data_IF_669004364021
#
_entry.id   IF_669004364021
#
_cell.length_a   1.000
_cell.length_b   1.000
_cell.length_c   1.000
_cell.angle_alpha   90.00
_cell.angle_beta   90.00
_cell.angle_gamma   90.00
#
_symmetry.space_group_name_H-M   'P 1'
#
loop_
_entity.id
_entity.type
_entity.pdbx_description
1 polymer ?
#
# COMPACT_ATOMS: atom_id res chain seq x y z
N UNK A 1 24.91 -25.38 17.03
CA UNK A 1 26.46 -24.85 15.94
C UNK A 1 25.49 -24.21 14.64
N UNK A 2 25.05 -23.45 14.36
CA UNK A 2 24.35 -23.42 12.93
C UNK A 2 25.60 -23.08 11.82
N UNK A 3 25.77 -22.91 10.57
CA UNK A 3 27.06 -23.08 10.02
C UNK A 3 27.17 -21.26 9.23
N UNK A 4 27.88 -20.88 9.22
CA UNK A 4 28.48 -19.29 8.25
C UNK A 4 27.50 -18.87 7.63
N UNK A 5 27.05 -17.90 7.29
CA UNK A 5 26.54 -17.43 5.60
C UNK A 5 27.61 -16.82 4.91
N UNK A 6 28.14 -17.39 3.58
CA UNK A 6 29.01 -16.84 3.46
C UNK A 6 28.28 -15.56 2.11
N UNK A 7 28.75 -14.46 2.31
CA UNK A 7 27.96 -13.23 1.57
C UNK A 7 29.16 -12.85 0.78
N UNK A 8 28.94 -12.35 -0.82
CA UNK A 8 29.91 -12.22 -1.60
C UNK A 8 29.37 -10.90 -2.01
N UNK A 9 30.49 -9.94 -1.86
CA UNK A 9 30.00 -8.27 -1.74
C UNK A 9 30.12 -8.02 -3.57
N UNK A 10 29.87 -7.19 -3.58
CA UNK A 10 30.26 -6.61 -5.58
C UNK A 10 31.44 -6.27 -5.85
N UNK A 11 32.55 -6.63 -4.98
CA UNK A 11 33.98 -6.33 -5.35
C UNK A 11 34.72 -7.45 -5.47
N UNK A 12 34.00 -8.68 -4.81
CA UNK A 12 34.72 -10.40 -5.04
C UNK A 12 35.41 -10.67 -3.97
N UNK A 13 35.17 -9.87 -3.26
CA UNK A 13 35.76 -10.29 -1.56
C UNK A 13 34.79 -11.66 -0.96
N UNK A 14 35.06 -12.47 -0.60
CA UNK A 14 34.07 -13.29 0.35
C UNK A 14 34.87 -12.62 1.49
N UNK A 15 33.42 -12.26 2.53
CA UNK A 15 33.71 -11.75 3.76
C UNK A 15 32.66 -13.03 4.66
N UNK A 16 33.66 -13.50 5.75
CA UNK A 16 33.09 -13.96 6.17
C UNK A 16 32.20 -13.30 7.41
N UNK A 17 30.85 -13.36 7.51
CA UNK A 17 29.89 -12.72 8.19
C UNK A 17 29.45 -13.32 9.70
N UNK A 18 30.15 -12.63 10.47
CA UNK A 18 30.08 -13.46 12.07
C UNK A 18 28.87 -12.34 12.04
N UNK A 19 27.46 -13.27 12.28
CA UNK A 19 26.17 -12.42 12.57
C UNK A 19 26.50 -11.98 13.92
N UNK A 20 26.98 -12.35 14.66
CA UNK A 20 27.31 -11.05 16.32
C UNK A 20 28.37 -10.17 16.46
N UNK A 21 28.74 -10.24 15.13
CA UNK A 21 30.10 -9.08 15.09
C UNK A 21 29.46 -7.51 14.53
N UNK A 22 28.45 -7.64 14.10
CA UNK A 22 27.44 -6.03 13.35
C UNK A 22 27.50 -5.49 14.09
N UNK A 23 28.08 -4.09 14.31
CA UNK A 23 27.49 -3.31 15.54
C UNK A 23 26.59 -2.25 14.96
N UNK A 24 25.17 -2.90 15.23
CA UNK A 24 24.40 -1.78 15.12
C UNK A 24 24.33 -1.21 16.11
N UNK A 25 25.06 -0.27 16.01
CA UNK A 25 25.72 1.17 17.12
C UNK A 25 24.66 1.90 16.81
N UNK A 26 23.56 1.98 17.65
CA UNK A 26 22.67 2.73 18.64
C UNK A 26 21.79 2.12 19.64
N UNK A 27 22.67 2.11 20.92
CA UNK A 27 21.91 1.85 22.30
C UNK A 27 20.68 1.15 22.16
N UNK A 28 20.66 -0.17 22.86
CA UNK A 28 20.17 -0.24 23.93
C UNK A 28 20.58 -1.37 24.17
N UNK A 29 21.21 -1.81 25.23
CA UNK A 29 22.27 -2.77 25.93
C UNK A 29 21.51 -3.93 26.93
N UNK A 30 20.13 -3.88 26.26
CA UNK A 30 19.34 -5.43 26.98
C UNK A 30 18.58 -5.62 26.41
N UNK A 31 17.82 -5.22 25.57
CA UNK A 31 16.76 -5.77 24.44
C UNK A 31 17.07 -6.38 23.20
N UNK A 32 16.32 -7.78 22.82
CA UNK A 32 16.67 -8.64 22.42
C UNK A 32 15.64 -7.63 20.79
N UNK A 33 16.45 -8.25 19.78
CA UNK A 33 15.95 -7.79 18.74
C UNK A 33 14.20 -8.70 18.48
N UNK A 34 14.00 -9.53 19.53
CA UNK A 34 12.53 -10.06 19.74
C UNK A 34 11.44 -8.96 20.06
N UNK A 35 12.04 -8.94 21.62
CA UNK A 35 11.19 -7.78 22.10
C UNK A 35 11.15 -6.40 21.58
N UNK A 36 12.00 -5.71 20.97
CA UNK A 36 12.09 -4.52 20.29
C UNK A 36 11.12 -4.82 18.66
N UNK A 37 11.05 -5.95 18.15
CA UNK A 37 10.12 -5.93 17.36
C UNK A 37 8.27 -6.38 17.63
N UNK A 38 8.42 -6.92 19.09
CA UNK A 38 7.32 -7.31 20.25
C UNK A 38 6.83 -6.13 20.48
N UNK A 39 7.83 -5.02 21.12
CA UNK A 39 7.01 -3.24 21.34
C UNK A 39 6.50 -2.72 20.34
N UNK A 40 7.59 -2.70 19.15
CA UNK A 40 7.36 -1.63 17.76
C UNK A 40 5.84 -2.43 17.36
N UNK A 41 5.47 -3.84 17.20
CA UNK A 41 4.13 -4.04 16.96
C UNK A 41 3.43 -3.73 17.63
N UNK A 42 3.14 -3.55 19.08
CA UNK A 42 2.15 -2.97 20.01
C UNK A 42 1.95 -2.08 20.13
N UNK A 43 3.56 -1.09 19.91
CA UNK A 43 3.24 0.62 19.66
C UNK A 43 2.70 1.37 18.28
N UNK A 44 2.99 0.82 17.10
CA UNK A 44 3.04 1.39 15.90
C UNK A 44 1.58 1.86 15.74
N UNK A 45 0.25 1.11 16.02
CA UNK A 45 -0.81 1.66 16.11
C UNK A 45 -1.34 3.38 16.43
N UNK A 46 -0.49 3.88 17.88
CA UNK A 46 -0.40 5.30 18.39
C UNK A 46 1.00 6.17 17.73
N UNK A 47 1.91 5.39 17.35
CA UNK A 47 3.16 5.39 17.44
C UNK A 47 4.06 5.56 18.25
N UNK A 48 5.02 5.00 17.82
CA UNK A 48 6.34 4.70 18.74
C UNK A 48 7.56 4.65 17.83
N UNK A 49 8.48 5.24 18.69
CA UNK A 49 9.77 5.35 18.06
C UNK A 49 10.86 3.85 18.24
N UNK A 50 11.26 3.85 16.87
CA UNK A 50 11.79 2.98 16.74
C UNK A 50 12.88 2.40 17.66
N UNK A 51 13.10 1.27 19.08
CA UNK A 51 14.55 1.47 19.56
C UNK A 51 15.63 1.20 18.96
N UNK A 52 15.65 0.83 17.41
CA UNK A 52 17.20 0.40 16.39
C UNK A 52 17.43 1.58 15.99
N UNK A 53 16.74 2.18 15.90
CA UNK A 53 17.30 3.25 14.28
C UNK A 53 16.23 4.44 14.78
N UNK A 54 16.04 4.95 15.57
CA UNK A 54 14.90 6.40 16.50
C UNK A 54 14.18 6.40 15.11
N UNK A 55 13.69 5.84 14.23
CA UNK A 55 13.05 6.44 13.03
C UNK A 55 10.98 6.77 14.00
N UNK A 56 10.10 7.40 13.24
CA UNK A 56 9.21 6.48 13.78
C UNK A 56 8.58 6.08 13.28
N UNK A 57 7.69 5.10 13.62
CA UNK A 57 7.01 3.84 12.96
C UNK A 57 5.88 3.98 13.36
N UNK A 58 4.36 4.37 12.68
CA UNK A 58 2.96 4.60 12.48
C UNK A 58 2.03 3.83 11.28
N UNK A 59 1.61 3.00 12.13
CA UNK A 59 0.63 2.08 11.00
C UNK A 59 -0.63 3.35 11.27
N UNK A 60 -1.08 3.57 9.53
CA UNK A 60 -2.21 4.74 9.04
C UNK A 60 -3.15 3.59 9.04
N UNK A 61 -4.69 4.20 9.09
CA UNK A 61 -5.61 3.31 8.68
C UNK A 61 -6.12 4.50 7.21
N UNK A 62 -6.38 3.68 6.23
CA UNK A 62 -7.17 4.53 5.32
C UNK A 62 -8.21 3.85 4.75
N UNK A 63 -9.52 4.27 4.89
CA UNK A 63 -10.32 4.18 4.16
C UNK A 63 -11.29 4.35 2.69
N UNK A 64 -11.71 3.12 2.18
CA UNK A 64 -12.17 4.09 0.72
C UNK A 64 -12.60 5.16 0.83
N UNK A 65 -12.58 5.79 0.05
CA UNK A 65 -13.67 7.19 -0.34
C UNK A 65 -13.85 7.75 -1.25
N UNK A 66 -14.78 8.67 -1.27
CA UNK A 66 -15.54 9.14 -2.58
C UNK A 66 -14.66 9.01 -3.91
N UNK A 67 -13.58 9.58 -3.58
CA UNK A 67 -12.33 9.78 -5.03
C UNK A 67 -12.15 9.02 -5.32
N UNK A 68 -11.93 7.36 -4.78
CA UNK A 68 -11.20 6.35 -5.01
C UNK A 68 -12.80 5.42 -6.06
N UNK A 69 -13.63 5.45 -5.22
CA UNK A 69 -15.11 5.04 -6.02
C UNK A 69 -15.33 5.56 -6.75
N UNK A 70 -14.81 7.16 -7.54
CA UNK A 70 -15.07 7.52 -8.26
C UNK A 70 -14.20 7.42 -9.97
N UNK A 71 -12.54 7.01 -8.70
CA UNK A 71 -11.92 6.44 -10.21
C UNK A 71 -12.20 5.34 -10.64
N UNK A 72 -12.23 4.35 -9.50
CA UNK A 72 -12.92 3.22 -10.08
C UNK A 72 -13.95 2.46 -11.18
N UNK A 73 -15.43 4.12 -10.75
CA UNK A 73 -16.16 3.64 -12.41
C UNK A 73 -15.25 4.17 -13.40
N UNK A 74 -14.49 5.09 -13.14
CA UNK A 74 -14.33 5.91 -14.58
C UNK A 74 -12.81 5.00 -14.87
N UNK A 75 -12.45 3.91 -14.18
CA UNK A 75 -11.64 3.35 -15.34
C UNK A 75 -12.66 1.95 -15.85
N UNK A 76 -13.98 1.73 -15.19
CA UNK A 76 -14.47 0.58 -15.12
C UNK A 76 -15.41 0.43 -16.38
N UNK A 77 -15.09 2.20 -17.15
CA UNK A 77 -16.16 2.53 -18.70
C UNK A 77 -14.82 1.79 -19.68
N UNK A 78 -13.54 1.41 -19.27
CA UNK A 78 -12.99 0.87 -20.34
C UNK A 78 -13.28 -0.88 -20.20
N UNK A 79 -13.15 -1.27 -21.66
CA UNK A 79 -13.08 -2.86 -21.83
C UNK A 79 -12.50 -3.68 -20.57
N UNK A 80 -12.57 -4.65 -20.29
CA UNK A 80 -11.84 -5.40 -19.30
C UNK A 80 -10.48 -5.99 -19.66
N UNK A 81 -9.46 -5.58 -18.64
CA UNK A 81 -8.51 -6.45 -18.67
C UNK A 81 -7.39 -4.44 -19.44
N UNK A 82 -7.94 -3.64 -20.11
CA UNK A 82 -7.31 -2.57 -20.41
C UNK A 82 -6.94 -1.12 -18.95
N UNK A 83 -5.78 -0.91 -19.68
CA UNK A 83 -4.85 0.04 -19.02
C UNK A 83 -5.52 1.22 -19.83
N UNK A 84 -5.73 2.47 -18.66
CA UNK A 84 -6.35 3.70 -19.08
C UNK A 84 -5.46 4.78 -18.45
N UNK A 85 -5.31 5.60 -19.30
CA UNK A 85 -4.68 6.78 -18.78
C UNK A 85 -5.30 7.38 -18.12
N UNK A 86 -4.15 7.85 -16.62
CA UNK A 86 -5.34 8.65 -15.93
C UNK A 86 -4.91 10.21 -16.22
N UNK A 87 -4.45 10.63 -16.53
CA UNK A 87 -4.10 11.88 -17.37
C UNK A 87 -5.56 12.29 -17.92
N UNK A 88 -6.46 11.31 -18.54
CA UNK A 88 -7.55 12.02 -19.50
C UNK A 88 -8.68 11.41 -17.98
N UNK A 89 -8.52 11.56 -17.06
CA UNK A 89 -9.50 10.98 -16.33
C UNK A 89 -10.15 12.42 -15.60
N UNK A 90 -11.26 12.56 -15.66
CA UNK A 90 -11.46 14.02 -14.53
C UNK A 90 -10.88 14.64 -13.90
N UNK A 91 -10.37 16.17 -13.89
CA UNK A 91 -9.56 16.72 -13.04
C UNK A 91 -9.49 16.83 -11.63
N UNK A 92 -10.58 16.08 -10.80
CA UNK A 92 -10.38 16.01 -9.38
C UNK A 92 -10.02 14.87 -8.98
N UNK A 93 -9.88 13.27 -10.09
CA UNK A 93 -9.77 12.43 -9.81
C UNK A 93 -8.08 12.73 -10.59
N UNK A 94 -7.63 13.56 -11.28
CA UNK A 94 -6.24 13.26 -11.70
C UNK A 94 -5.14 13.88 -10.17
N UNK A 95 -5.96 14.98 -9.86
CA UNK A 95 -5.55 16.07 -8.52
C UNK A 95 -5.12 15.37 -7.53
N UNK A 96 -6.08 14.65 -7.56
CA UNK A 96 -6.30 14.21 -6.07
C UNK A 96 -5.40 12.46 -6.06
N UNK A 97 -5.14 12.33 -7.06
CA UNK A 97 -4.26 10.91 -7.18
C UNK A 97 -4.56 9.24 -6.08
N UNK A 98 -5.89 9.74 -5.41
CA UNK A 98 -6.27 8.64 -4.75
C UNK A 98 -6.48 7.40 -5.55
N UNK A 99 -6.20 7.62 -7.01
CA UNK A 99 -6.26 5.72 -7.58
C UNK A 99 -4.99 5.03 -7.39
N UNK A 100 -4.40 5.64 -6.96
CA UNK A 100 -2.93 4.62 -6.84
C UNK A 100 -2.75 3.77 -5.95
N UNK A 101 -3.68 4.33 -4.33
CA UNK A 101 -4.18 3.69 -3.34
C UNK A 101 -5.18 3.01 -3.39
N UNK A 102 -6.17 2.45 -4.32
CA UNK A 102 -6.64 1.18 -4.77
C UNK A 102 -5.85 -0.05 -4.59
N UNK A 103 -4.64 0.12 -4.77
CA UNK A 103 -3.56 -1.08 -5.13
C UNK A 103 -3.48 -1.94 -3.63
N UNK A 104 -3.86 -1.12 -2.85
CA UNK A 104 -3.92 -1.36 -1.41
C UNK A 104 -5.28 -2.08 -0.83
N UNK A 105 -6.05 -2.33 -2.08
CA UNK A 105 -7.35 -3.09 -1.87
C UNK A 105 -6.77 -4.50 -2.75
N UNK A 106 -6.20 -4.62 -3.78
CA UNK A 106 -6.14 -5.23 -4.83
C UNK A 106 -7.00 -5.02 -5.34
N UNK A 107 -7.41 -3.72 -6.10
CA UNK A 107 -8.86 -3.45 -7.19
C UNK A 107 -8.38 -2.76 -8.26
N UNK A 108 -7.25 -2.37 -8.13
CA UNK A 108 -6.76 -1.88 -9.59
C UNK A 108 -5.20 -1.58 -9.22
N UNK A 109 -4.65 -1.51 -10.90
CA UNK A 109 -3.06 -1.87 -11.06
C UNK A 109 -2.52 -1.41 -11.95
N UNK A 110 -1.41 -0.40 -11.31
CA UNK A 110 -0.31 0.09 -12.63
C UNK A 110 -0.40 -0.46 -13.68
N UNK A 111 0.12 -0.25 -15.20
CA UNK A 111 1.16 -0.69 -16.15
C UNK A 111 2.29 -1.22 -15.39
N UNK A 112 2.70 -2.18 -16.09
CA UNK A 112 4.02 -3.02 -16.14
C UNK A 112 4.78 -1.73 -16.48
N UNK A 113 6.13 -2.00 -16.15
CA UNK A 113 7.18 -1.52 -16.49
C UNK A 113 7.64 0.00 -16.54
N UNK A 114 6.62 0.78 -16.30
CA UNK A 114 6.45 2.33 -16.19
C UNK A 114 6.66 2.94 -15.00
N UNK A 115 7.11 2.17 -14.08
CA UNK A 115 7.71 2.85 -12.81
C UNK A 115 9.35 3.19 -12.68
N UNK A 116 9.21 4.52 -13.54
CA UNK A 116 10.25 4.90 -13.38
C UNK A 116 10.10 6.42 -12.54
N UNK A 117 10.97 6.28 -11.80
CA UNK A 117 11.22 7.51 -10.68
C UNK A 117 10.69 8.44 -10.87
N UNK A 118 8.94 8.78 -11.05
CA UNK A 118 9.12 10.20 -11.88
C UNK A 118 7.59 9.61 -12.75
N UNK A 119 7.06 8.87 -12.79
CA UNK A 119 5.98 8.55 -13.84
C UNK A 119 4.22 8.84 -12.60
N UNK A 120 4.53 10.37 -12.22
CA UNK A 120 3.25 10.69 -11.53
C UNK A 120 1.98 10.75 -12.12
N UNK A 121 2.03 10.51 -13.27
CA UNK A 121 0.78 9.95 -13.96
C UNK A 121 0.81 8.61 -15.04
N UNK A 122 0.05 7.08 -14.37
CA UNK A 122 0.70 6.23 -14.91
C UNK A 122 -0.73 5.19 -15.58
N UNK A 123 -0.62 4.72 -16.26
CA UNK A 123 -1.76 4.11 -16.64
C UNK A 123 -2.42 3.08 -15.88
N UNK A 124 -3.69 3.04 -15.67
CA UNK A 124 -4.29 1.99 -14.46
C UNK A 124 -5.28 0.99 -14.94
N UNK A 125 -5.27 0.22 -14.72
CA UNK A 125 -6.62 -0.75 -15.20
C UNK A 125 -7.56 -1.19 -13.68
N UNK A 126 -8.47 -1.85 -13.50
CA UNK A 126 -9.06 -2.93 -12.15
C UNK A 126 -9.05 -3.78 -12.33
N UNK A 127 -8.84 -4.96 -11.74
CA UNK A 127 -8.22 -6.20 -11.31
C UNK A 127 -9.65 -6.77 -11.50
N UNK A 128 -9.72 -7.93 -11.60
CA UNK A 128 -11.09 -8.50 -11.37
C UNK A 128 -11.54 -8.39 -10.27
N UNK A 129 -11.33 -8.51 -9.44
CA UNK A 129 -11.61 -7.78 -7.86
C UNK A 129 -12.37 -6.73 -7.77
N UNK A 130 -11.27 -5.71 -8.63
CA UNK A 130 -11.79 -3.96 -8.94
C UNK A 130 -12.94 -4.32 -9.76
N UNK A 131 -13.14 -4.89 -10.50
CA UNK A 131 -14.45 -5.20 -11.47
C UNK A 131 -15.63 -5.62 -11.09
N UNK A 132 -15.32 -6.65 -10.18
CA UNK A 132 -16.85 -7.32 -9.26
C UNK A 132 -16.75 -6.25 -8.26
N UNK A 133 -16.46 -5.50 -7.82
CA UNK A 133 -16.63 -4.46 -6.43
C UNK A 133 -17.20 -3.44 -7.09
N UNK A 134 -16.75 -2.81 -7.90
CA UNK A 134 -17.58 -1.73 -9.02
C UNK A 134 -18.99 -2.17 -9.56
N UNK A 135 -19.45 -3.22 -10.19
CA UNK A 135 -20.47 -4.04 -10.21
C UNK A 135 -21.74 -4.51 -8.93
N UNK A 136 -20.60 -4.24 -7.71
CA UNK A 136 -21.04 -3.96 -6.63
C UNK A 136 -21.40 -5.85 -5.88
N UNK A 137 -21.06 -6.89 -6.76
CA UNK A 137 -21.12 -7.76 -6.86
C UNK A 137 -20.81 -8.41 -5.12
N UNK A 138 -19.24 -7.56 -5.17
CA UNK A 138 -18.35 -7.93 -3.95
C UNK A 138 -18.48 -7.26 -2.84
N UNK A 139 -18.06 -7.14 -1.17
CA UNK A 139 -17.25 -6.50 -0.58
C UNK A 139 -16.48 -6.46 -0.40
N UNK A 140 -15.82 -5.41 0.40
CA UNK A 140 -14.00 -5.39 0.03
C UNK A 140 -14.14 -4.72 2.13
N UNK A 141 -13.12 -4.87 2.45
CA UNK A 141 -12.31 -4.33 3.58
C UNK A 141 -12.91 -2.80 3.82
N UNK A 142 -13.64 -1.86 4.59
CA UNK A 142 -13.74 -0.62 4.78
C UNK A 142 -12.47 0.23 4.73
N UNK A 143 -11.91 -0.33 5.53
CA UNK A 143 -10.47 0.56 5.82
C UNK A 143 -9.35 -1.01 5.53
N UNK A 144 -7.63 -0.25 4.87
CA UNK A 144 -6.91 -0.89 5.26
C UNK A 144 -5.86 0.04 6.47
N UNK A 145 -4.67 -0.80 6.68
CA UNK A 145 -3.98 -0.14 7.69
C UNK A 145 -2.31 -0.63 6.96
N UNK A 146 -1.93 0.81 6.82
CA UNK A 146 -0.83 0.63 5.72
C UNK A 146 0.92 0.95 6.88
N UNK A 147 1.49 0.24 6.73
CA UNK A 147 2.56 0.24 7.77
C UNK A 147 4.20 0.85 5.98
N UNK A 148 4.87 1.69 6.12
CA UNK A 148 5.85 1.44 4.92
C UNK A 148 5.26 1.11 3.54
N UNK A 149 3.97 0.95 3.24
CA UNK A 149 3.47 1.28 2.01
C UNK A 149 2.93 0.30 1.84
N UNK A 150 2.62 -1.25 3.03
CA UNK A 150 2.37 -1.87 2.46
C UNK A 150 0.83 -2.27 3.77
N UNK A 151 -0.03 -3.03 2.69
CA UNK A 151 -1.19 -3.72 3.92
C UNK A 151 -0.82 -4.36 4.94
N UNK A 152 -0.78 -3.68 6.37
CA UNK A 152 -0.01 -4.61 7.02
C UNK A 152 -1.20 -5.60 8.76
N UNK A 153 -2.58 -4.46 8.14
CA UNK A 153 -3.91 -5.53 8.60
C UNK A 153 -4.95 -4.77 7.86
N UNK A 154 -6.00 -5.23 8.22
CA UNK A 154 -7.68 -4.55 7.08
C UNK A 154 -8.58 -4.55 8.38
N UNK A 155 -9.89 -3.67 8.00
CA UNK A 155 -10.77 -3.72 9.13
C UNK A 155 -11.76 -4.89 8.87
N UNK A 156 -12.45 -5.07 10.16
CA UNK A 156 -13.19 -5.82 10.13
C UNK A 156 -14.75 -5.95 9.39
N UNK A 157 -15.12 -4.45 9.31
CA UNK A 157 -16.25 -3.92 8.41
C UNK A 157 -15.92 -3.89 7.02
N UNK A 158 -16.79 -4.31 6.08
CA UNK A 158 -17.04 -4.36 5.17
C UNK A 158 -18.12 -3.27 4.21
N UNK A 159 -17.35 -3.24 2.94
CA UNK A 159 -18.42 -2.10 1.93
C UNK A 159 -18.46 -2.64 0.93
N UNK A 160 -19.93 -2.30 0.48
CA UNK A 160 -20.21 -1.81 -1.55
C UNK A 160 -19.22 -1.20 -1.69
N UNK A 161 -19.28 -1.26 -2.92
CA UNK A 161 -19.37 0.22 -3.65
C UNK A 161 -20.57 1.22 -3.22
N UNK A 162 -21.57 1.01 -3.13
CA UNK A 162 -23.39 1.86 -2.48
C UNK A 162 -22.61 2.02 -1.44
N UNK A 163 -21.89 1.94 -0.73
CA UNK A 163 -21.72 2.30 0.94
C UNK A 163 -20.88 3.24 0.87
N UNK A 164 -19.98 3.47 -0.06
CA UNK A 164 -19.09 4.70 -0.36
C UNK A 164 -19.44 5.93 -0.02
N UNK A 165 -19.61 6.66 0.92
CA UNK A 165 -20.31 8.27 1.73
C UNK A 165 -20.27 9.31 0.53
N UNK A 166 -21.29 9.49 0.09
CA UNK A 166 -21.20 10.43 -1.20
C UNK A 166 -20.89 9.68 -2.52
N UNK A 167 -21.17 8.75 -2.57
CA UNK A 167 -20.79 8.12 -4.39
C UNK A 167 -22.39 7.76 -4.51
N UNK A 168 -23.20 8.36 -5.49
CA UNK A 168 -24.06 7.90 -6.39
C UNK A 168 -23.92 8.01 -7.68
N UNK A 169 -24.44 6.41 -8.49
CA UNK A 169 -24.29 6.36 -9.41
C UNK A 169 -24.80 7.44 -10.65
N UNK A 170 -25.88 7.77 -10.28
CA UNK A 170 -26.64 8.67 -11.26
C UNK A 170 -26.31 10.21 -11.19
N UNK A 171 -25.40 10.70 -10.14
CA UNK A 171 -24.85 12.48 -10.18
C UNK A 171 -23.77 12.24 -10.69
N UNK A 172 -22.64 11.31 -10.75
CA UNK A 172 -21.64 11.40 -11.15
C UNK A 172 -21.14 11.38 -12.82
N UNK A 173 -22.36 11.87 -13.44
CA UNK A 173 -21.96 11.92 -15.04
C UNK A 173 -22.82 13.26 -15.72
N UNK A 174 -22.99 14.28 -14.85
CA UNK A 174 -23.07 15.93 -15.29
C UNK A 174 -21.79 17.13 -15.18
N UNK A 175 -20.27 16.41 -14.93
CA UNK A 175 -19.46 16.99 -15.07
C UNK A 175 -18.38 17.23 -15.46
#
# INVERSE_FOLDING_TARGET
>A
MSKPVVHRTLFGDEVELDPDVYPVQRAYDSESLVEARARVKAGRSAGIVCPCCDQLVKTYRRKLNLQMARALHWMSLAPAGEFRDMTRAPADIVRNREYSRLALWSLAESEPGRNHAGAKRGRWRLTHEGRLFVDGVIRVPEAVYVLNGEVVDVSRETVKITDVRGFHFMETWNA
#
